data_IF_078403652446
#
_entry.id   IF_078403652446
#
_cell.length_a   1.000
_cell.length_b   1.000
_cell.length_c   1.000
_cell.angle_alpha   90.00
_cell.angle_beta   90.00
_cell.angle_gamma   90.00
#
_symmetry.space_group_name_H-M   'P 1'
#
loop_
_entity.id
_entity.type
_entity.pdbx_description
1 polymer ?
#
# COMPACT_ATOMS: atom_id res chain seq x y z
N UNK A 1 -31.61 5.66 -8.30
CA UNK A 1 -30.48 5.21 -8.59
C UNK A 1 -29.20 5.93 -8.76
N UNK A 2 -29.05 7.34 -8.88
CA UNK A 2 -28.49 8.37 -9.16
C UNK A 2 -28.22 8.73 -7.51
N UNK A 3 -29.09 9.18 -6.70
CA UNK A 3 -28.87 9.04 -5.53
C UNK A 3 -27.97 8.40 -4.27
N UNK A 4 -28.33 6.97 -4.54
CA UNK A 4 -27.85 5.99 -3.95
C UNK A 4 -26.02 5.53 -4.31
N UNK A 5 -26.01 5.91 -5.42
CA UNK A 5 -24.51 5.83 -6.08
C UNK A 5 -23.89 7.06 -5.72
N UNK A 6 -24.65 8.27 -5.40
CA UNK A 6 -24.08 9.44 -5.19
C UNK A 6 -23.72 9.59 -3.44
N UNK A 7 -24.29 8.47 -2.27
CA UNK A 7 -24.74 8.31 -1.44
C UNK A 7 -23.24 7.26 -1.15
N UNK A 8 -22.92 5.91 -1.73
CA UNK A 8 -21.90 5.33 -1.93
C UNK A 8 -20.61 5.58 -2.15
N UNK A 9 -20.35 6.92 -3.00
CA UNK A 9 -19.46 7.34 -3.75
C UNK A 9 -19.04 8.72 -2.21
N UNK A 10 -20.13 9.18 -1.43
CA UNK A 10 -19.33 9.77 -0.74
C UNK A 10 -19.35 9.35 0.42
N UNK A 11 -19.39 7.75 1.10
CA UNK A 11 -19.51 7.18 1.60
C UNK A 11 -17.86 6.53 1.68
N UNK A 12 -17.57 6.24 0.28
CA UNK A 12 -16.48 5.74 0.15
C UNK A 12 -15.29 7.08 0.64
N UNK A 13 -15.37 7.91 -0.05
CA UNK A 13 -14.82 9.32 0.43
C UNK A 13 -14.17 9.51 1.99
N UNK A 14 -15.45 9.38 2.29
CA UNK A 14 -15.93 10.03 3.83
C UNK A 14 -15.03 8.76 4.77
N UNK A 15 -15.21 7.70 4.47
CA UNK A 15 -14.11 6.19 5.07
C UNK A 15 -12.86 6.30 4.67
N UNK A 16 -12.90 6.88 3.25
CA UNK A 16 -11.17 6.58 2.42
C UNK A 16 -10.19 7.58 3.41
N UNK A 17 -10.81 8.73 3.45
CA UNK A 17 -9.78 10.09 4.28
C UNK A 17 -8.96 9.70 5.13
N UNK A 18 -9.90 9.40 6.39
CA UNK A 18 -9.17 8.50 7.45
C UNK A 18 -8.48 7.56 7.94
N UNK A 19 -8.66 6.76 6.65
CA UNK A 19 -7.71 5.47 6.35
C UNK A 19 -6.72 6.07 5.34
N UNK A 20 -6.45 6.98 5.11
CA UNK A 20 -5.11 7.36 4.24
C UNK A 20 -4.45 8.18 5.38
N UNK A 21 -5.20 8.86 6.05
CA UNK A 21 -4.64 9.76 7.57
C UNK A 21 -3.74 8.64 8.46
N UNK A 22 -4.74 7.73 8.98
CA UNK A 22 -4.41 6.76 9.64
C UNK A 22 -3.12 5.98 8.92
N UNK A 23 -2.94 6.07 7.58
CA UNK A 23 -1.99 5.20 6.84
C UNK A 23 -0.73 6.52 7.19
N UNK A 24 -0.52 7.04 7.00
CA UNK A 24 0.51 8.38 7.46
C UNK A 24 0.81 8.31 7.97
N UNK A 25 0.40 8.24 9.16
CA UNK A 25 0.93 8.40 10.20
C UNK A 25 1.32 7.33 11.69
N UNK A 26 0.58 5.91 10.79
CA UNK A 26 1.10 4.88 11.37
C UNK A 26 2.17 3.87 10.52
N UNK A 27 1.89 3.83 9.19
CA UNK A 27 2.82 3.45 8.64
C UNK A 27 3.98 3.33 8.48
N UNK A 28 4.62 5.04 8.62
CA UNK A 28 5.90 5.18 8.84
C UNK A 28 6.66 3.94 9.57
N UNK A 29 6.35 4.13 11.32
CA UNK A 29 6.64 3.51 11.87
C UNK A 29 6.25 1.78 12.03
N UNK A 30 4.77 1.45 11.18
CA UNK A 30 5.03 -0.38 11.29
C UNK A 30 5.93 -0.58 10.29
N UNK A 31 6.28 0.17 9.25
CA UNK A 31 7.29 -0.40 7.89
C UNK A 31 8.86 0.08 8.53
N UNK A 32 8.93 0.84 9.53
CA UNK A 32 10.18 0.74 10.28
C UNK A 32 10.81 -0.13 11.35
N UNK A 33 9.52 -0.80 12.12
CA UNK A 33 9.36 -2.06 12.48
C UNK A 33 9.73 -2.95 11.96
N UNK A 34 9.25 -3.37 10.37
CA UNK A 34 9.77 -4.40 9.63
C UNK A 34 11.25 -4.87 8.92
N UNK A 35 12.08 -3.73 9.54
CA UNK A 35 13.23 -3.53 9.53
C UNK A 35 14.27 -3.55 10.87
N UNK A 36 13.28 -4.14 11.80
CA UNK A 36 13.66 -4.53 13.11
C UNK A 36 14.96 -5.49 13.86
N UNK A 37 16.11 -5.34 14.12
CA UNK A 37 16.45 -6.69 14.61
C UNK A 37 15.47 -7.79 15.94
N UNK A 38 14.81 -7.24 16.67
CA UNK A 38 13.78 -7.71 17.20
C UNK A 38 12.44 -8.40 16.64
N UNK A 39 12.79 -10.22 16.80
CA UNK A 39 12.38 -10.87 15.83
C UNK A 39 10.61 -10.35 15.89
N UNK A 40 10.04 -10.20 17.20
CA UNK A 40 8.88 -9.86 17.27
C UNK A 40 8.00 -8.65 16.10
N UNK A 41 9.07 -7.69 16.82
CA UNK A 41 8.69 -6.22 15.86
C UNK A 41 9.02 -6.37 14.38
N UNK A 42 10.00 -7.29 13.89
CA UNK A 42 10.46 -7.45 12.53
C UNK A 42 9.29 -8.23 11.60
N UNK A 43 8.56 -9.28 12.68
CA UNK A 43 7.19 -9.79 12.35
C UNK A 43 5.93 -9.05 12.18
N UNK A 44 6.06 -8.28 13.59
CA UNK A 44 4.70 -7.51 13.37
C UNK A 44 4.87 -6.12 12.36
N UNK A 45 5.74 -5.57 12.02
CA UNK A 45 6.14 -5.13 11.11
C UNK A 45 6.09 -5.14 9.74
N UNK A 46 6.49 -6.58 9.68
CA UNK A 46 5.83 -7.28 7.57
C UNK A 46 4.80 -7.85 7.94
N UNK A 47 4.19 -8.17 8.56
CA UNK A 47 2.60 -7.85 8.73
C UNK A 47 1.89 -7.07 8.77
N UNK A 48 2.78 -5.78 9.39
CA UNK A 48 1.78 -4.36 8.95
C UNK A 48 1.82 -3.82 7.64
N UNK A 49 3.03 -3.72 7.02
CA UNK A 49 3.37 -3.14 5.80
C UNK A 49 2.89 -4.19 4.81
N UNK A 50 2.88 -5.79 4.98
CA UNK A 50 2.09 -6.47 3.74
C UNK A 50 0.84 -6.17 3.81
N UNK A 51 0.50 -6.56 5.07
CA UNK A 51 -1.25 -5.84 5.01
C UNK A 51 -1.33 -4.72 4.26
N UNK A 52 -1.02 -3.54 4.65
CA UNK A 52 -0.67 -1.90 4.19
C UNK A 52 -0.57 -2.01 2.63
N UNK A 53 0.69 -2.69 2.19
CA UNK A 53 0.84 -3.07 0.69
C UNK A 53 -0.31 -3.29 -0.01
N UNK A 54 -0.95 -4.28 0.31
CA UNK A 54 -2.32 -5.11 -0.03
C UNK A 54 -3.14 -4.77 -0.24
N UNK A 55 -3.39 -3.67 0.86
CA UNK A 55 -4.66 -2.92 0.92
C UNK A 55 -4.61 -1.65 0.01
N UNK A 56 -3.28 -0.96 0.07
CA UNK A 56 -3.03 0.14 -0.98
C UNK A 56 -2.77 0.18 -2.26
N UNK A 57 -2.81 -1.56 -2.84
CA UNK A 57 -1.68 -1.31 -3.71
C UNK A 57 -2.68 -0.99 -5.28
N UNK A 58 -4.18 -0.80 -5.05
CA UNK A 58 -4.86 -0.25 -6.13
C UNK A 58 -5.21 1.13 -6.33
N UNK A 59 -3.88 1.98 -5.62
CA UNK A 59 -3.90 3.82 -5.27
C UNK A 59 -2.57 3.90 -6.73
N UNK A 60 -1.79 2.78 -6.82
CA UNK A 60 -1.06 2.92 -7.83
C UNK A 60 -1.78 3.20 -9.37
N UNK A 61 -2.83 2.38 -9.26
CA UNK A 61 -3.73 2.76 -10.46
C UNK A 61 -4.06 4.10 -11.06
N UNK A 62 -4.39 5.06 -9.70
CA UNK A 62 -4.67 6.66 -10.03
C UNK A 62 -3.12 7.36 -9.80
N UNK A 63 -2.52 6.85 -8.84
CA UNK A 63 -1.01 7.79 -8.98
C UNK A 63 0.04 7.54 -9.88
N UNK A 64 0.16 6.47 -10.70
CA UNK A 64 0.85 6.49 -11.85
C UNK A 64 0.62 7.08 -13.00
N UNK A 65 -0.57 7.23 -13.45
CA UNK A 65 -1.06 8.07 -14.34
C UNK A 65 -1.05 9.44 -14.54
N UNK A 66 -1.61 9.77 -12.79
CA UNK A 66 -1.13 11.61 -12.88
C UNK A 66 0.02 11.95 -12.38
N UNK A 67 1.07 11.09 -11.78
CA UNK A 67 2.80 11.51 -11.79
C UNK A 67 3.45 11.74 -13.19
N UNK A 68 3.37 10.85 -14.16
CA UNK A 68 3.82 10.27 -15.01
C UNK A 68 3.53 11.33 -16.50
N UNK A 69 4.47 12.17 -17.49
CA UNK A 69 4.13 12.90 -18.22
C UNK A 69 3.21 12.21 -19.81
N UNK A 70 3.50 11.09 -19.89
CA UNK A 70 2.83 10.19 -20.72
C UNK A 70 2.06 8.89 -20.02
N UNK A 71 0.28 9.49 -20.08
CA UNK A 71 -0.82 9.06 -19.14
C UNK A 71 -0.71 7.85 -19.91
N UNK A 72 -0.75 7.46 -21.02
CA UNK A 72 -0.28 5.82 -21.46
C UNK A 72 0.14 4.97 -20.63
N UNK A 73 1.82 5.54 -20.54
CA UNK A 73 2.50 4.83 -20.00
C UNK A 73 2.24 4.66 -18.23
N UNK A 74 2.13 5.90 -17.83
CA UNK A 74 1.38 6.04 -16.30
C UNK A 74 0.15 4.77 -15.95
N UNK A 75 -0.71 4.36 -17.21
CA UNK A 75 -1.83 3.43 -16.98
C UNK A 75 -0.89 2.18 -16.78
N UNK A 76 0.12 1.76 -17.55
CA UNK A 76 0.93 0.69 -17.91
C UNK A 76 1.62 0.26 -16.26
N UNK A 77 2.08 1.47 -16.18
CA UNK A 77 2.92 1.14 -14.58
C UNK A 77 1.99 1.44 -13.47
N UNK A 78 0.78 2.07 -13.84
CA UNK A 78 0.27 1.97 -12.26
C UNK A 78 -0.69 0.57 -12.35
N UNK A 79 -0.85 -0.43 -13.31
CA UNK A 79 -1.57 -2.27 -13.30
C UNK A 79 0.32 -2.93 -12.62
N UNK A 80 1.52 -2.84 -13.28
CA UNK A 80 2.37 -3.05 -12.91
C UNK A 80 2.83 -2.92 -11.47
N UNK A 81 2.59 -1.90 -11.16
CA UNK A 81 2.60 -1.43 -9.77
C UNK A 81 1.82 -1.88 -8.87
N UNK A 82 0.61 -2.06 -9.15
CA UNK A 82 -0.26 -2.29 -8.55
C UNK A 82 -0.45 -3.50 -8.36
N UNK A 83 -0.11 -4.48 -9.05
CA UNK A 83 0.22 -5.88 -9.18
C UNK A 83 1.38 -6.17 -7.97
N UNK A 84 2.31 -5.50 -8.41
CA UNK A 84 3.89 -5.85 -8.06
C UNK A 84 3.90 -5.60 -6.17
N UNK A 85 3.07 -4.13 -5.56
CA UNK A 85 2.68 -4.10 -4.57
C UNK A 85 1.63 -4.68 -3.49
N UNK A 86 0.71 -5.65 -4.49
CA UNK A 86 -0.25 -6.08 -4.05
C UNK A 86 0.74 -7.71 -3.69
N UNK A 87 1.42 -8.01 -4.45
CA UNK A 87 1.97 -9.64 -4.49
C UNK A 87 3.36 -9.52 -3.15
N UNK A 88 3.84 -8.48 -3.53
CA UNK A 88 5.03 -8.01 -2.78
C UNK A 88 4.07 -8.33 -1.11
N UNK A 89 3.30 -7.32 -0.67
CA UNK A 89 2.38 -7.29 0.38
C UNK A 89 1.94 -8.71 0.94
N UNK A 90 1.01 -9.75 0.19
CA UNK A 90 0.54 -10.71 0.22
C UNK A 90 2.03 -11.67 0.82
N UNK A 91 3.64 -11.96 0.37
CA UNK A 91 4.63 -12.06 0.63
C UNK A 91 5.03 -11.85 1.89
N UNK A 92 4.99 -10.53 1.77
CA UNK A 92 5.39 -10.71 3.24
C UNK A 92 4.81 -10.94 4.27
N UNK A 93 3.45 -11.13 4.10
CA UNK A 93 2.22 -12.01 5.22
C UNK A 93 2.81 -12.86 5.30
N UNK A 94 2.53 -14.14 4.25
CA UNK A 94 2.84 -15.23 4.01
C UNK A 94 4.41 -16.00 4.91
N UNK A 95 5.24 -14.37 4.78
CA UNK A 95 6.69 -15.12 5.00
C UNK A 95 6.86 -14.34 6.77
N UNK A 96 6.24 -13.70 7.03
CA UNK A 96 6.21 -12.70 8.25
C UNK A 96 6.96 -13.53 9.36
N UNK A 97 6.98 -14.78 9.21
CA UNK A 97 7.63 -15.56 10.68
C UNK A 97 8.95 -15.61 9.83
N UNK A 98 9.64 -15.77 8.87
CA UNK A 98 10.85 -15.44 8.40
C UNK A 98 11.36 -13.93 8.20
N UNK A 99 11.27 -12.84 9.39
CA UNK A 99 11.89 -11.35 9.36
C UNK A 99 12.82 -11.54 8.22
N UNK A 100 13.97 -11.97 7.53
CA UNK A 100 15.03 -12.39 6.63
C UNK A 100 14.85 -12.44 5.33
N UNK A 101 13.61 -13.00 5.39
CA UNK A 101 12.67 -13.13 3.99
C UNK A 101 12.56 -11.96 2.90
N UNK A 102 14.35 -12.08 1.74
CA UNK A 102 13.99 -11.01 0.80
C UNK A 102 12.57 -11.42 -0.28
N UNK A 103 11.69 -10.23 0.16
CA UNK A 103 10.81 -10.26 -0.79
C UNK A 103 10.88 -8.80 -1.68
N UNK A 104 10.75 -8.78 -2.68
CA UNK A 104 11.28 -8.03 -3.93
C UNK A 104 9.97 -6.84 -3.92
N UNK A 105 10.40 -5.70 -3.40
CA UNK A 105 9.58 -4.58 -3.14
C UNK A 105 9.66 -3.20 -3.97
N UNK A 106 8.56 -2.67 -4.46
CA UNK A 106 8.06 -1.60 -5.44
C UNK A 106 8.11 -0.54 -4.68
N UNK A 107 8.90 0.25 -5.18
CA UNK A 107 9.55 1.65 -4.78
C UNK A 107 8.20 2.47 -4.78
N UNK A 108 7.76 3.13 -3.51
CA UNK A 108 8.38 3.06 -2.13
C UNK A 108 7.45 1.72 -1.72
N UNK A 109 8.76 1.33 -0.83
CA UNK A 109 8.15 0.04 -0.86
C UNK A 109 7.23 -0.07 0.80
N UNK A 110 6.87 1.04 1.80
CA UNK A 110 5.79 1.61 2.33
C UNK A 110 4.76 2.21 2.13
N UNK A 111 3.67 1.60 2.22
CA UNK A 111 2.24 1.84 1.35
C UNK A 111 1.99 3.26 2.30
N UNK A 112 2.23 4.43 3.32
CA UNK A 112 1.93 5.27 4.03
C UNK A 112 2.63 6.72 2.52
N UNK A 113 3.81 6.03 2.35
CA UNK A 113 4.42 7.15 0.76
C UNK A 113 3.61 6.67 -0.36
N UNK A 114 2.39 6.58 -0.29
CA UNK A 114 1.73 6.43 -1.70
C UNK A 114 0.86 7.70 -1.87
N UNK A 115 0.72 8.18 -0.60
CA UNK A 115 -0.31 9.48 -0.31
C UNK A 115 0.68 10.91 -0.41
N UNK A 116 1.76 11.03 0.13
CA UNK A 116 2.69 11.97 -1.05
C UNK A 116 2.89 12.58 -1.93
#
# INVERSE_FOLDING_TARGET
MKKVFALTLILVMALGLPLALAAETAGPWVCQKASSDSYLEAVAGKIGRGLGNTAFGWVELIRQPTVNANKWEGVSKGIGYSIGRTAAGVLEVATAIVPKANIPQVEPACFSKLFE
#
